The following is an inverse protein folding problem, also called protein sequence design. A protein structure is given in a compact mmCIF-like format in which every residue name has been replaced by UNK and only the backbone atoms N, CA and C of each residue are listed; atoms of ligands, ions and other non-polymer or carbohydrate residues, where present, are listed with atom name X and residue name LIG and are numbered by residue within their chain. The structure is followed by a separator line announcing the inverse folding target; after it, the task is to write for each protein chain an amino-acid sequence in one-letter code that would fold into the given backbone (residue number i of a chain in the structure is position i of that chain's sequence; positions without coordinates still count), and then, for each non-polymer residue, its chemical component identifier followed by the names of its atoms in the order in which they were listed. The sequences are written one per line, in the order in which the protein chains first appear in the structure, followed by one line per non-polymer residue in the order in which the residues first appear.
data_IF_493143915394
#
_entry.id   IF_493143915394
#
_cell.length_a   1.000
_cell.length_b   1.000
_cell.length_c   1.000
_cell.angle_alpha   90.00
_cell.angle_beta   90.00
_cell.angle_gamma   90.00
#
_symmetry.space_group_name_H-M   'P 1'
#
loop_
_entity.id
_entity.type
_entity.pdbx_description
1 polymer ?
#
# COMPACT_ATOMS: atom_id res chain seq x y z
N UNK A 1 -50.95 33.96 -15.91
CA UNK A 1 -49.93 34.16 -14.59
C UNK A 1 -48.65 33.35 -14.59
N UNK A 2 -47.40 33.60 -14.84
CA UNK A 2 -46.19 32.83 -15.44
C UNK A 2 -45.88 32.58 -13.82
N UNK A 3 -45.36 30.94 -13.26
CA UNK A 3 -44.44 30.40 -12.34
C UNK A 3 -43.29 30.77 -12.15
N UNK A 4 -42.18 31.27 -12.00
CA UNK A 4 -41.01 31.25 -12.48
C UNK A 4 -39.99 30.42 -11.77
N UNK A 5 -39.67 29.06 -11.96
CA UNK A 5 -38.90 28.20 -11.45
C UNK A 5 -37.57 29.26 -11.08
N UNK A 6 -37.54 28.47 -9.78
CA UNK A 6 -35.71 29.08 -9.03
C UNK A 6 -34.65 28.96 -9.77
N UNK A 7 -33.70 29.53 -10.57
CA UNK A 7 -32.37 29.46 -10.92
C UNK A 7 -31.50 28.25 -9.82
N UNK A 8 -30.63 27.45 -9.97
CA UNK A 8 -29.59 26.48 -9.29
C UNK A 8 -28.94 27.65 -8.86
N UNK A 9 -28.04 27.78 -7.76
CA UNK A 9 -27.46 28.28 -7.27
C UNK A 9 -25.96 28.19 -7.63
N UNK A 10 -24.98 28.88 -8.02
CA UNK A 10 -23.70 28.49 -8.78
C UNK A 10 -23.06 28.45 -7.20
N UNK A 11 -22.02 27.38 -7.27
CA UNK A 11 -20.84 27.38 -6.54
C UNK A 11 -20.57 27.14 -5.13
N UNK A 12 -20.98 25.38 -5.15
CA UNK A 12 -20.97 25.04 -4.08
C UNK A 12 -18.79 24.45 -4.07
N UNK A 13 -18.04 25.64 -3.29
CA UNK A 13 -16.56 25.32 -3.33
C UNK A 13 -15.92 23.80 -3.56
N UNK A 14 -15.03 23.67 -4.27
CA UNK A 14 -14.76 22.22 -4.34
C UNK A 14 -13.49 22.15 -2.76
N UNK A 15 -13.88 20.68 -1.95
CA UNK A 15 -13.54 20.77 -0.83
C UNK A 15 -11.67 21.18 -0.99
N UNK A 16 -11.15 21.28 -0.40
CA UNK A 16 -9.61 21.43 -0.15
C UNK A 16 -9.27 20.02 -0.15
N UNK A 17 -9.14 19.61 -1.22
CA UNK A 17 -8.03 18.00 -0.84
C UNK A 17 -6.93 18.27 0.06
N UNK A 18 -6.41 18.32 0.93
CA UNK A 18 -5.40 18.40 1.95
C UNK A 18 -4.65 17.35 1.16
N UNK A 19 -3.16 17.56 0.52
CA UNK A 19 -2.55 16.79 0.18
C UNK A 19 -2.20 15.72 1.47
N UNK A 20 -2.41 14.58 1.16
CA UNK A 20 -2.21 13.67 1.70
C UNK A 20 -0.44 13.26 2.15
N UNK A 21 0.28 14.18 3.01
CA UNK A 21 1.70 13.75 3.41
C UNK A 21 1.52 11.91 3.26
N UNK A 22 2.34 11.43 2.68
CA UNK A 22 2.84 9.81 2.64
C UNK A 22 3.02 9.36 4.06
N UNK A 23 2.53 8.47 4.23
CA UNK A 23 2.46 8.33 6.01
C UNK A 23 3.89 8.15 6.63
N UNK A 24 4.37 8.50 7.75
CA UNK A 24 5.38 7.96 8.43
C UNK A 24 5.64 6.82 8.53
N UNK A 25 5.04 5.62 7.91
CA UNK A 25 5.67 4.54 7.30
C UNK A 25 6.73 4.46 6.89
N UNK A 26 7.18 5.72 5.63
CA UNK A 26 8.31 5.31 5.14
C UNK A 26 9.60 5.72 5.92
N UNK A 27 9.32 6.45 7.21
CA UNK A 27 10.08 6.88 8.39
C UNK A 27 10.15 5.08 9.18
N UNK A 28 9.15 4.88 9.82
CA UNK A 28 9.13 3.88 10.32
C UNK A 28 9.46 2.39 9.72
N UNK A 29 9.63 2.08 8.47
CA UNK A 29 9.97 1.18 7.81
C UNK A 29 11.68 1.35 7.57
N UNK A 30 11.95 2.63 7.24
CA UNK A 30 13.87 2.69 7.87
C UNK A 30 14.26 2.44 9.13
N UNK A 31 13.60 2.36 9.90
CA UNK A 31 14.27 2.42 11.75
C UNK A 31 13.52 0.90 12.05
N UNK A 32 13.09 0.04 11.30
CA UNK A 32 12.71 -1.23 11.24
C UNK A 32 13.45 -2.11 10.34
N UNK A 33 14.46 -1.78 9.45
CA UNK A 33 15.59 -2.64 8.76
C UNK A 33 16.86 -2.09 9.80
N UNK A 34 16.69 -1.42 10.35
CA UNK A 34 18.10 -1.16 11.31
C UNK A 34 18.30 -1.93 12.20
N UNK A 35 17.18 -2.32 12.86
CA UNK A 35 17.66 -3.10 14.43
C UNK A 35 18.04 -4.78 13.74
N UNK A 36 17.05 -5.27 12.78
CA UNK A 36 17.80 -6.59 12.37
C UNK A 36 19.22 -6.54 11.83
N UNK A 37 19.49 -5.60 11.11
CA UNK A 37 20.60 -5.53 10.49
C UNK A 37 21.71 -5.82 11.04
N UNK A 38 21.23 -4.53 12.35
CA UNK A 38 22.50 -4.29 13.16
C UNK A 38 22.81 -5.62 14.13
N UNK A 39 21.47 -6.38 14.49
CA UNK A 39 21.35 -7.14 15.21
C UNK A 39 22.34 -8.21 14.54
N UNK A 40 22.20 -8.57 13.36
CA UNK A 40 22.41 -9.64 13.08
C UNK A 40 24.23 -9.50 12.56
N UNK A 41 24.80 -8.30 11.71
CA UNK A 41 26.01 -7.73 12.12
C UNK A 41 26.53 -8.00 13.31
N UNK A 42 26.20 -7.58 14.53
CA UNK A 42 26.43 -7.74 15.55
C UNK A 42 27.00 -9.22 16.46
N UNK A 43 25.82 -10.44 16.26
CA UNK A 43 25.78 -11.93 16.17
C UNK A 43 26.68 -12.36 15.02
N UNK A 44 26.92 -11.60 14.01
CA UNK A 44 27.97 -12.55 12.88
C UNK A 44 29.40 -11.81 13.49
N UNK A 45 29.84 -10.69 13.29
CA UNK A 45 30.82 -10.46 14.25
C UNK A 45 31.31 -10.91 15.51
N UNK A 46 30.78 -11.07 16.43
CA UNK A 46 31.01 -11.54 17.57
C UNK A 46 31.37 -13.15 17.69
N UNK A 47 30.28 -14.09 16.53
CA UNK A 47 30.78 -15.24 16.24
C UNK A 47 31.73 -15.27 15.42
N UNK A 48 32.67 -14.29 15.04
CA UNK A 48 33.63 -14.36 14.01
C UNK A 48 34.77 -14.90 14.84
N UNK A 49 35.34 -13.64 16.32
CA UNK A 49 35.83 -13.58 16.74
C UNK A 49 35.77 -14.54 18.00
N UNK A 50 34.63 -15.27 18.41
CA UNK A 50 34.47 -15.85 19.47
C UNK A 50 35.66 -17.34 19.49
N UNK A 51 35.74 -17.92 18.20
CA UNK A 51 37.22 -18.76 18.27
C UNK A 51 38.74 -18.61 18.61
N UNK A 52 38.64 -17.53 18.39
CA UNK A 52 39.78 -16.74 18.56
C UNK A 52 40.63 -16.63 20.20
N UNK A 53 39.13 -17.07 20.86
CA UNK A 53 39.19 -16.88 22.45
C UNK A 53 39.83 -17.99 23.16
N UNK A 54 39.57 -19.18 22.24
CA UNK A 54 39.70 -20.50 22.39
C UNK A 54 41.37 -21.18 21.95
N UNK A 55 42.10 -20.49 21.42
CA UNK A 55 43.54 -20.71 20.29
C UNK A 55 44.46 -20.61 21.29
N UNK A 56 45.20 -21.24 21.01
CA UNK A 56 46.81 -21.08 21.84
C UNK A 56 47.85 -19.49 21.98
N UNK A 57 47.15 -19.62 20.33
CA UNK A 57 47.66 -18.47 19.72
C UNK A 57 47.62 -16.89 20.50
N UNK A 58 46.17 -16.93 20.84
CA UNK A 58 45.69 -15.64 21.50
C UNK A 58 46.26 -15.11 23.13
N UNK A 59 46.47 -16.27 23.67
CA UNK A 59 47.01 -16.07 24.82
C UNK A 59 48.62 -15.78 24.96
N UNK A 60 48.99 -15.71 24.02
CA UNK A 60 50.55 -15.81 23.48
C UNK A 60 50.82 -14.19 23.09
N UNK A 61 49.36 -13.46 22.76
CA UNK A 61 49.32 -11.83 22.79
C UNK A 61 49.84 -11.02 23.59
N UNK A 62 50.52 -9.88 23.08
CA UNK A 62 51.13 -8.80 23.76
C UNK A 62 49.39 -7.81 23.59
N UNK A 63 49.58 -7.30 25.01
CA UNK A 63 48.04 -5.90 25.22
C UNK A 63 47.79 -4.98 24.16
N UNK A 64 49.08 -5.04 23.21
CA UNK A 64 49.13 -4.04 22.19
C UNK A 64 47.82 -4.96 21.44
N UNK A 65 48.35 -6.07 20.63
CA UNK A 65 47.94 -6.96 19.93
C UNK A 65 46.69 -6.86 19.99
N UNK A 66 45.75 -7.42 21.09
CA UNK A 66 44.67 -7.80 21.40
C UNK A 66 43.64 -6.47 21.41
N UNK A 67 44.21 -5.00 21.73
CA UNK A 67 43.83 -3.77 21.60
C UNK A 67 43.21 -3.15 19.93
N UNK A 68 44.59 -3.82 19.43
CA UNK A 68 44.35 -3.80 18.00
C UNK A 68 43.30 -4.50 17.14
N UNK A 69 43.41 -6.76 17.72
CA UNK A 69 42.16 -6.86 17.28
C UNK A 69 40.95 -6.56 17.54
N UNK A 70 40.77 -6.07 19.17
CA UNK A 70 39.71 -5.72 19.37
C UNK A 70 39.05 -4.05 19.00
N UNK A 71 40.03 -3.46 18.59
CA UNK A 71 39.76 -2.16 17.77
C UNK A 71 39.22 -2.31 16.61
N UNK A 72 40.25 -3.33 15.81
CA UNK A 72 39.31 -3.63 14.68
C UNK A 72 38.39 -3.92 14.45
N UNK A 73 38.27 -4.78 15.33
CA UNK A 73 36.22 -5.57 15.41
C UNK A 73 35.39 -4.30 15.74
N UNK A 74 35.57 -3.45 16.50
CA UNK A 74 34.91 -2.65 16.98
C UNK A 74 34.48 -1.55 15.84
N UNK A 75 35.79 -1.19 15.05
CA UNK A 75 35.97 -0.39 13.60
C UNK A 75 35.06 -1.03 12.83
N UNK A 76 34.98 -2.55 12.57
CA UNK A 76 33.91 -3.14 11.45
C UNK A 76 32.67 -3.40 11.98
N UNK A 77 32.34 -3.12 13.03
CA UNK A 77 30.87 -3.04 13.55
C UNK A 77 30.68 -1.49 13.16
N UNK A 78 31.20 -0.99 13.63
CA UNK A 78 30.84 0.82 13.94
C UNK A 78 30.71 1.02 12.01
N UNK A 79 31.31 1.02 11.26
CA UNK A 79 31.35 0.89 9.76
C UNK A 79 30.59 0.55 9.11
N UNK A 80 30.07 -0.95 9.52
CA UNK A 80 28.46 -1.87 8.99
C UNK A 80 27.78 -1.06 10.05
N UNK A 81 27.23 -0.67 10.63
CA UNK A 81 26.38 0.18 11.35
C UNK A 81 25.97 1.49 10.95
N UNK A 82 26.79 2.33 10.93
CA UNK A 82 26.88 3.66 10.79
C UNK A 82 26.60 3.99 9.32
N UNK A 83 27.70 3.26 9.16
CA UNK A 83 28.28 3.62 7.27
C UNK A 83 27.50 3.11 6.32
N UNK A 84 26.66 1.71 6.93
CA UNK A 84 25.45 1.36 5.95
C UNK A 84 24.28 2.32 5.88
N UNK A 85 23.91 2.91 7.29
CA UNK A 85 22.94 4.07 7.40
C UNK A 85 23.04 5.46 6.50
N UNK A 86 24.55 5.55 6.89
CA UNK A 86 24.97 6.76 5.81
C UNK A 86 24.29 6.49 3.98
N UNK A 87 24.68 5.21 3.63
CA UNK A 87 24.95 5.08 2.31
C UNK A 87 23.69 4.77 2.23
N UNK A 88 22.99 4.00 3.04
CA UNK A 88 21.58 3.62 2.35
C UNK A 88 20.43 4.47 2.46
N UNK A 89 20.57 5.79 3.23
CA UNK A 89 20.01 7.23 2.68
C UNK A 89 19.69 7.75 1.26
N UNK A 90 21.32 7.80 0.83
CA UNK A 90 20.94 8.57 -0.49
C UNK A 90 22.30 7.73 -1.32
N UNK A 91 21.80 6.46 -1.99
CA UNK A 91 22.75 5.67 -2.68
C UNK A 91 23.02 6.19 -4.04
N UNK A 92 24.15 6.89 -4.20
CA UNK A 92 25.01 7.34 -5.48
C UNK A 92 26.03 6.34 -5.44
N UNK A 93 26.58 5.99 -6.47
CA UNK A 93 27.85 5.40 -6.74
C UNK A 93 29.12 5.12 -6.34
N UNK A 94 29.17 6.84 -6.12
CA UNK A 94 30.87 7.38 -5.11
C UNK A 94 30.93 6.63 -3.86
N UNK A 95 29.20 6.63 -3.27
CA UNK A 95 29.38 5.94 -1.69
C UNK A 95 28.68 4.81 -1.77
N UNK A 96 28.61 4.17 -2.90
CA UNK A 96 28.66 2.88 -2.75
C UNK A 96 29.76 2.30 -3.05
N UNK A 97 30.93 2.82 -3.94
CA UNK A 97 32.32 2.55 -3.80
C UNK A 97 33.12 2.86 -2.68
N UNK A 98 32.51 3.45 -2.24
CA UNK A 98 33.84 4.53 -0.58
C UNK A 98 33.50 3.50 0.14
N UNK A 99 32.00 3.16 0.50
CA UNK A 99 31.51 1.95 1.86
C UNK A 99 31.99 1.05 1.87
N UNK A 100 31.73 0.18 0.13
CA UNK A 100 31.98 -1.13 0.05
C UNK A 100 33.43 -1.17 -0.19
N UNK A 101 33.92 -0.23 -0.51
CA UNK A 101 35.90 -0.27 -0.98
C UNK A 101 36.83 -0.37 0.47
N UNK A 102 35.78 0.43 1.57
CA UNK A 102 36.19 0.93 2.52
C UNK A 102 36.40 -0.59 3.81
N UNK A 103 35.04 -1.08 3.32
CA UNK A 103 34.73 -2.11 4.17
C UNK A 103 35.54 -3.57 3.20
N UNK A 104 36.13 -3.70 2.50
CA UNK A 104 36.57 -4.73 1.88
C UNK A 104 37.97 -4.77 2.44
N UNK A 105 38.45 -3.33 2.20
CA UNK A 105 39.47 -3.03 3.13
C UNK A 105 39.81 -3.82 4.33
N UNK A 106 39.31 -2.89 5.14
CA UNK A 106 39.31 -3.47 6.13
C UNK A 106 38.58 -4.99 7.01
N UNK A 107 38.26 -6.06 6.17
CA UNK A 107 37.58 -6.93 6.19
C UNK A 107 39.03 -7.75 5.84
N UNK A 108 39.70 -7.62 4.62
CA UNK A 108 41.29 -7.75 4.24
C UNK A 108 42.11 -7.40 5.08
N UNK A 109 42.55 -6.41 5.69
CA UNK A 109 43.10 -6.18 6.95
C UNK A 109 42.89 -6.82 8.42
N UNK A 110 41.94 -7.31 8.80
CA UNK A 110 41.37 -7.95 9.84
C UNK A 110 41.61 -9.36 9.27
N UNK A 111 41.41 -9.93 8.32
CA UNK A 111 41.83 -11.44 7.71
C UNK A 111 43.22 -11.37 8.20
N UNK A 112 43.76 -10.63 7.37
CA UNK A 112 45.31 -10.89 7.28
C UNK A 112 46.40 -10.64 8.21
N UNK A 113 45.66 -10.26 9.82
CA UNK A 113 46.00 -10.30 10.97
C UNK A 113 45.82 -11.07 12.15
N UNK A 114 44.93 -11.54 11.06
CA UNK A 114 43.90 -12.79 12.11
C UNK A 114 43.69 -14.53 11.44
N UNK A 115 43.99 -14.51 10.35
CA UNK A 115 44.12 -15.64 9.59
C UNK A 115 44.87 -16.69 9.89
N UNK A 116 45.84 -16.96 10.57
CA UNK A 116 46.93 -17.95 11.58
C UNK A 116 46.53 -18.41 12.21
N UNK A 117 45.69 -17.63 13.70
CA UNK A 117 44.94 -17.79 14.74
C UNK A 117 43.65 -18.32 14.44
N UNK A 118 43.57 -19.57 13.91
CA UNK A 118 42.21 -20.33 14.14
C UNK A 118 41.23 -20.24 13.57
N UNK A 119 40.96 -18.74 13.34
CA UNK A 119 39.61 -17.87 14.07
C UNK A 119 39.05 -18.04 12.82
N UNK A 120 37.51 -17.63 12.89
CA UNK A 120 36.56 -17.59 12.02
C UNK A 120 36.32 -16.05 11.38
N UNK A 121 37.33 -15.54 11.02
CA UNK A 121 37.43 -14.17 10.76
C UNK A 121 36.74 -13.45 9.32
N UNK A 122 37.08 -15.28 8.62
CA UNK A 122 36.15 -15.10 7.23
C UNK A 122 34.35 -15.05 7.49
N UNK A 123 34.24 -15.58 8.37
CA UNK A 123 32.35 -14.99 8.70
C UNK A 123 32.27 -13.04 8.04
N UNK A 124 33.34 -12.92 8.52
CA UNK A 124 33.13 -11.12 8.14
C UNK A 124 32.51 -10.78 6.97
N UNK A 125 33.06 -11.85 6.28
CA UNK A 125 32.38 -11.69 4.88
C UNK A 125 31.09 -11.75 4.44
N UNK A 126 30.26 -12.42 4.96
CA UNK A 126 28.81 -12.62 4.86
C UNK A 126 27.70 -11.18 4.77
N UNK A 127 28.04 -10.65 6.34
CA UNK A 127 27.46 -9.78 6.52
C UNK A 127 27.89 -8.10 5.53
N UNK A 128 28.45 -8.06 4.93
CA UNK A 128 29.35 -7.28 3.89
C UNK A 128 28.32 -8.00 2.14
N UNK A 129 28.27 -9.27 2.30
CA UNK A 129 27.98 -9.77 1.00
C UNK A 129 26.12 -9.50 1.18
N UNK A 130 25.47 -10.10 2.16
CA UNK A 130 24.24 -9.52 2.65
C UNK A 130 23.63 -8.12 2.53
N UNK A 131 24.89 -7.04 2.76
CA UNK A 131 24.24 -5.73 2.79
C UNK A 131 24.60 -5.21 1.41
N UNK A 132 24.88 -5.66 0.56
CA UNK A 132 25.02 -5.68 -0.98
C UNK A 132 23.84 -6.24 -1.34
N UNK A 133 22.65 -6.49 -1.22
CA UNK A 133 21.43 -7.31 -1.35
C UNK A 133 20.38 -6.39 -1.61
N UNK A 134 19.53 -6.20 -2.73
CA UNK A 134 19.10 -5.12 -3.28
C UNK A 134 19.45 -4.12 -3.82
N UNK A 135 20.96 -4.28 -4.83
CA UNK A 135 21.06 -3.79 -5.78
C UNK A 135 21.09 -4.68 -6.90
N UNK A 136 21.04 -3.91 -8.04
CA UNK A 136 21.73 -4.73 -9.02
C UNK A 136 22.62 -5.29 -8.71
N UNK A 137 21.85 -6.67 -9.71
CA UNK A 137 22.57 -7.96 -9.44
C UNK A 137 24.32 -8.12 -9.51
N UNK A 138 24.44 -6.93 -10.87
CA UNK A 138 26.19 -7.28 -11.00
C UNK A 138 27.11 -6.06 -9.95
N UNK A 139 26.60 -5.37 -9.30
CA UNK A 139 27.20 -4.57 -8.42
C UNK A 139 26.97 -5.34 -6.83
N UNK A 140 26.24 -6.49 -6.67
CA UNK A 140 26.45 -7.44 -5.51
C UNK A 140 27.66 -8.69 -6.16
N UNK A 141 28.00 -8.72 -7.42
CA UNK A 141 28.69 -9.92 -7.97
C UNK A 141 29.66 -9.45 -7.91
N UNK A 142 30.18 -7.58 -7.82
CA UNK A 142 31.46 -7.33 -8.25
C UNK A 142 32.33 -7.07 -6.63
N UNK A 143 31.31 -6.89 -5.44
CA UNK A 143 31.83 -6.20 -4.01
C UNK A 143 31.87 -8.20 -4.10
N UNK A 144 31.29 -9.31 -4.40
CA UNK A 144 31.63 -10.55 -3.72
C UNK A 144 32.66 -11.02 -4.64
N UNK A 145 33.49 -10.53 -5.80
CA UNK A 145 34.51 -11.00 -6.00
C UNK A 145 35.48 -9.67 -5.65
N UNK A 146 35.80 -8.94 -5.32
CA UNK A 146 36.04 -7.92 -4.90
C UNK A 146 36.56 -8.40 -2.89
N UNK A 147 35.48 -8.75 -2.33
CA UNK A 147 35.62 -9.65 -1.20
C UNK A 147 36.57 -11.11 -1.08
N UNK A 148 36.59 -11.94 -2.57
CA UNK A 148 37.19 -13.27 -2.65
C UNK A 148 38.42 -12.58 -3.15
N UNK A 149 38.70 -11.35 -4.26
CA UNK A 149 40.26 -11.29 -4.34
C UNK A 149 41.20 -10.76 -2.94
N UNK A 150 39.89 -9.88 -1.95
CA UNK A 150 40.68 -9.54 -0.80
C UNK A 150 41.22 -10.97 0.11
N UNK A 151 40.42 -12.15 0.26
CA UNK A 151 40.72 -12.91 0.41
C UNK A 151 42.10 -13.90 -0.34
N UNK A 152 41.90 -13.66 -1.33
CA UNK A 152 43.04 -14.47 -2.58
C UNK A 152 44.42 -13.72 -1.75
N UNK A 153 44.04 -12.52 -1.54
CA UNK A 153 45.51 -11.49 -1.62
C UNK A 153 46.15 -12.10 -0.27
N UNK A 154 44.94 -12.44 0.78
CA UNK A 154 45.21 -12.38 2.34
C UNK A 154 46.19 -13.92 2.45
N UNK A 155 45.63 -15.26 1.40
CA UNK A 155 46.17 -16.62 1.00
C UNK A 155 47.78 -16.20 0.53
N UNK A 156 47.82 -15.25 -0.45
CA UNK A 156 48.63 -15.29 -0.54
C UNK A 156 49.74 -14.50 -0.13
N UNK A 157 49.76 -13.82 0.33
CA UNK A 157 50.63 -13.25 1.38
C UNK A 157 51.12 -13.83 2.45
N UNK A 158 50.28 -14.68 3.27
CA UNK A 158 50.51 -15.79 4.34
C UNK A 158 51.07 -16.92 3.66
N UNK A 159 51.63 -17.17 2.28
CA UNK A 159 52.12 -18.46 1.51
C UNK A 159 50.91 -19.32 1.80
N UNK A 160 49.59 -19.67 1.61
CA UNK A 160 48.70 -20.90 2.74
C UNK A 160 48.69 -21.86 1.33
N UNK A 161 48.76 -23.18 1.90
CA UNK A 161 49.04 -24.13 1.05
C UNK A 161 48.05 -24.69 -0.25
N UNK A 162 47.82 -25.10 -1.15
CA UNK A 162 47.03 -25.10 -2.24
C UNK A 162 45.50 -25.52 -1.66
N UNK A 163 46.08 -26.81 -1.08
CA UNK A 163 45.04 -27.70 -1.02
C UNK A 163 43.78 -27.35 0.64
N UNK A 164 44.36 -26.54 1.27
CA UNK A 164 43.86 -25.91 2.01
C UNK A 164 42.95 -24.14 1.68
N UNK A 165 43.60 -23.72 0.68
CA UNK A 165 42.84 -22.64 0.05
C UNK A 165 41.71 -23.15 -0.70
N UNK A 166 41.96 -24.50 -1.11
CA UNK A 166 40.82 -25.14 -1.97
C UNK A 166 39.38 -25.59 -1.01
N UNK A 167 39.71 -25.99 0.45
CA UNK A 167 38.89 -25.95 1.16
C UNK A 167 38.28 -24.72 1.75
N UNK A 168 39.19 -24.06 2.13
CA UNK A 168 38.44 -22.53 2.76
C UNK A 168 37.59 -21.76 1.59
N UNK A 169 37.63 -22.09 0.21
CA UNK A 169 36.71 -21.52 -1.16
C UNK A 169 35.59 -21.89 -1.02
N UNK A 170 35.27 -23.51 -0.74
CA UNK A 170 34.06 -24.23 -0.90
C UNK A 170 33.52 -23.80 0.13
N UNK A 171 33.94 -23.32 1.58
CA UNK A 171 33.31 -23.80 2.50
C UNK A 171 32.76 -22.41 2.49
N UNK A 172 33.60 -21.21 2.05
CA UNK A 172 33.04 -19.61 2.19
C UNK A 172 32.02 -19.71 0.67
N UNK A 173 32.27 -19.92 -0.05
CA UNK A 173 31.65 -19.94 -1.40
C UNK A 173 30.05 -20.52 -1.05
N UNK A 174 30.44 -21.25 -0.32
CA UNK A 174 28.72 -21.89 0.19
C UNK A 174 28.64 -20.89 0.97
N UNK A 175 28.25 -20.63 2.19
CA UNK A 175 28.79 -19.73 3.04
C UNK A 175 27.85 -18.28 2.26
N UNK A 176 28.96 -18.05 1.60
CA UNK A 176 28.07 -16.08 0.57
C UNK A 176 26.93 -17.07 -0.21
N UNK A 177 27.03 -17.62 -1.00
CA UNK A 177 25.61 -18.30 -1.80
C UNK A 177 24.70 -18.45 -0.75
N UNK A 178 24.61 -19.13 0.14
CA UNK A 178 24.02 -19.35 1.49
C UNK A 178 23.32 -17.86 1.63
N UNK A 179 23.82 -17.19 2.28
CA UNK A 179 23.75 -15.36 2.81
C UNK A 179 23.00 -14.83 1.38
N UNK A 180 23.55 -14.59 0.42
CA UNK A 180 22.93 -14.21 -0.47
C UNK A 180 21.65 -14.68 -1.10
N UNK A 181 21.66 -15.83 -0.91
CA UNK A 181 20.09 -16.41 -1.26
C UNK A 181 19.16 -16.00 -0.09
N UNK A 182 19.45 -16.32 0.81
CA UNK A 182 18.37 -16.03 2.16
C UNK A 182 18.55 -14.42 2.02
N UNK A 183 19.37 -13.87 1.98
CA UNK A 183 18.94 -12.74 2.18
C UNK A 183 18.26 -12.13 0.90
N UNK A 184 18.40 -12.56 -0.30
CA UNK A 184 17.75 -12.13 -1.40
C UNK A 184 16.43 -13.03 -1.09
N UNK A 185 15.70 -13.31 -0.92
CA UNK A 185 14.33 -14.42 -0.36
C UNK A 185 13.69 -13.34 0.87
N UNK A 186 14.72 -13.46 1.74
CA UNK A 186 13.80 -12.45 2.80
C UNK A 186 13.51 -10.92 2.39
N UNK A 187 14.41 -10.32 1.60
CA UNK A 187 14.42 -9.00 0.56
C UNK A 187 12.92 -8.91 0.14
N UNK A 188 12.75 -9.61 -0.94
CA UNK A 188 11.73 -10.19 -1.96
C UNK A 188 10.42 -10.41 -1.14
N UNK A 189 10.09 -10.89 -0.02
CA UNK A 189 9.32 -11.14 1.05
C UNK A 189 9.25 -9.61 1.16
N UNK A 190 9.63 -9.44 1.85
CA UNK A 190 9.40 -8.08 2.56
C UNK A 190 8.56 -7.11 1.39
N UNK A 191 9.13 -6.76 0.66
CA UNK A 191 8.81 -6.01 -0.48
C UNK A 191 7.48 -6.67 -0.89
N UNK A 192 7.14 -8.00 -0.76
CA UNK A 192 6.03 -8.46 -1.09
C UNK A 192 4.88 -7.86 -0.54
N UNK A 193 5.44 -8.25 0.73
CA UNK A 193 4.43 -7.95 2.01
C UNK A 193 4.06 -6.15 2.37
N UNK A 194 5.04 -4.74 2.23
CA UNK A 194 4.58 -4.13 1.38
C UNK A 194 3.15 -3.43 0.44
N UNK A 195 4.01 -4.52 -0.79
CA UNK A 195 3.01 -4.22 -1.98
C UNK A 195 1.65 -4.76 -1.29
N UNK A 196 1.52 -5.99 -1.01
CA UNK A 196 0.16 -6.40 -0.64
C UNK A 196 -0.48 -5.56 0.49
N UNK A 197 0.03 -4.97 1.41
CA UNK A 197 -0.55 -4.46 2.36
C UNK A 197 -0.56 -3.24 1.36
N UNK A 198 -0.19 -2.34 0.95
CA UNK A 198 -0.70 -1.07 -0.19
C UNK A 198 -2.13 -1.53 -0.85
N UNK A 199 -1.57 -2.59 -1.62
CA UNK A 199 -3.26 -2.99 -2.57
C UNK A 199 -4.49 -3.18 -1.01
N UNK A 200 -4.21 -3.98 -0.18
CA UNK A 200 -5.24 -3.78 0.86
C UNK A 200 -6.09 -3.30 1.18
N UNK A 201 -4.98 -1.61 1.53
CA UNK A 201 -5.29 -0.38 1.45
C UNK A 201 -6.27 0.21 0.89
N UNK A 202 -5.94 0.12 -0.85
CA UNK A 202 -6.37 0.87 -1.98
C UNK A 202 -8.08 -0.13 -2.19
N UNK A 203 -7.77 -1.21 -2.21
CA UNK A 203 -8.75 -2.45 -2.40
C UNK A 203 -9.91 -1.70 -1.19
N UNK A 204 -9.50 -1.58 0.02
CA UNK A 204 -10.57 -1.12 1.03
C UNK A 204 -11.09 0.31 0.30
N UNK A 205 -10.67 1.44 -0.01
CA UNK A 205 -10.67 2.83 -0.54
C UNK A 205 -11.80 2.73 -1.46
N UNK A 206 -11.57 1.47 -2.69
CA UNK A 206 -12.37 1.68 -3.75
C UNK A 206 -13.51 1.03 -3.72
N UNK A 207 -13.45 0.00 -2.52
CA UNK A 207 -15.04 -1.23 -2.32
C UNK A 207 -16.04 0.19 -1.23
N UNK A 208 -15.36 0.99 -0.60
CA UNK A 208 -15.98 2.22 0.62
C UNK A 208 -16.44 2.81 -0.69
N UNK A 209 -15.97 3.20 -1.86
CA UNK A 209 -16.45 4.25 -2.81
C UNK A 209 -17.56 3.74 -3.88
N UNK A 210 -17.54 1.88 -3.92
CA UNK A 210 -18.60 1.34 -4.59
C UNK A 210 -19.59 1.45 -3.63
N UNK A 211 -19.43 1.35 -2.72
CA UNK A 211 -21.09 1.35 -1.36
C UNK A 211 -21.52 2.68 -1.38
N UNK A 212 -20.91 3.88 -1.46
CA UNK A 212 -21.27 5.36 -1.30
C UNK A 212 -22.04 5.29 -2.87
N UNK A 213 -21.50 4.59 -4.55
CA UNK A 213 -22.30 4.78 -5.21
C UNK A 213 -23.49 4.20 -5.35
N UNK A 214 -23.51 3.41 -4.87
CA UNK A 214 -24.55 2.33 -4.54
C UNK A 214 -25.86 2.96 -3.65
N UNK A 215 -25.20 3.51 -2.37
CA UNK A 215 -26.38 4.37 -1.80
C UNK A 215 -26.96 5.49 -2.74
N UNK A 216 -26.09 6.29 -3.68
CA UNK A 216 -26.51 7.67 -4.45
C UNK A 216 -27.20 6.86 -5.75
N UNK A 217 -26.83 5.79 -6.66
CA UNK A 217 -28.08 4.96 -6.77
C UNK A 217 -29.22 5.00 -6.66
N UNK A 218 -29.40 4.17 -5.96
CA UNK A 218 -30.61 3.85 -4.65
C UNK A 218 -31.76 5.10 -4.78
N UNK A 219 -30.67 6.06 -4.24
CA UNK A 219 -31.69 7.77 -3.66
C UNK A 219 -31.76 8.14 -4.87
N UNK A 220 -30.90 8.34 -6.22
CA UNK A 220 -31.80 8.84 -7.77
C UNK A 220 -32.56 7.98 -8.25
N UNK A 221 -32.21 6.84 -8.32
CA UNK A 221 -33.92 5.60 -8.79
C UNK A 221 -35.05 5.63 -7.92
N UNK A 222 -34.65 6.13 -6.76
CA UNK A 222 -36.11 6.87 -5.67
C UNK A 222 -36.20 7.94 -5.97
N UNK A 223 -35.79 8.97 -6.37
CA UNK A 223 -35.89 10.35 -7.01
C UNK A 223 -36.92 10.22 -8.51
N UNK A 224 -36.36 9.67 -9.31
CA UNK A 224 -36.81 9.48 -10.85
C UNK A 224 -37.95 8.27 -10.61
N UNK A 225 -38.20 7.87 -9.73
CA UNK A 225 -39.51 7.07 -9.65
C UNK A 225 -40.63 7.57 -9.06
N UNK A 226 -40.33 8.87 -8.27
CA UNK A 226 -41.50 9.51 -7.66
C UNK A 226 -41.90 10.82 -8.48
N UNK A 227 -40.63 11.35 -9.08
CA UNK A 227 -41.12 12.22 -10.56
C UNK A 227 -41.93 11.56 -11.81
N UNK A 228 -41.62 10.05 -12.14
CA UNK A 228 -42.26 9.44 -12.77
C UNK A 228 -44.08 9.19 -12.62
N UNK A 229 -43.62 9.10 -11.18
CA UNK A 229 -45.29 8.99 -10.45
C UNK A 229 -46.20 10.11 -10.62
N UNK A 230 -45.44 11.24 -10.13
CA UNK A 230 -45.91 12.61 -9.97
C UNK A 230 -46.42 12.67 -11.07
N UNK A 231 -45.47 12.83 -12.37
CA UNK A 231 -46.38 12.94 -14.05
C UNK A 231 -47.56 12.02 -14.20
N UNK A 232 -47.38 10.92 -13.82
CA UNK A 232 -48.32 9.86 -14.39
C UNK A 232 -49.60 10.48 -13.83
N UNK A 233 -49.18 10.75 -11.93
CA UNK A 233 -50.63 11.48 -11.82
C UNK A 233 -51.42 12.53 -12.19
N UNK A 234 -50.21 13.58 -12.58
CA UNK A 234 -51.06 14.42 -13.27
C UNK A 234 -51.50 14.50 -14.24
N UNK A 235 -50.56 13.71 -15.25
CA UNK A 235 -51.40 13.20 -16.62
C UNK A 235 -52.78 12.98 -16.37
N UNK A 236 -52.95 12.05 -15.96
CA UNK A 236 -54.09 11.67 -15.24
C UNK A 236 -55.52 12.16 -15.08
N UNK A 237 -54.84 13.12 -13.81
CA UNK A 237 -55.89 14.52 -13.34
C UNK A 237 -56.16 15.28 -14.08
N UNK A 238 -54.93 15.59 -14.83
CA UNK A 238 -55.02 16.49 -16.39
C UNK A 238 -56.44 16.41 -17.47
N UNK A 239 -56.54 14.93 -17.45
CA UNK A 239 -57.34 14.25 -18.53
C UNK A 239 -58.34 14.38 -17.95
N UNK A 240 -58.94 13.74 -16.64
CA UNK A 240 -60.09 13.75 -15.76
C UNK A 240 -60.91 15.23 -15.69
N UNK A 241 -59.96 16.17 -15.25
CA UNK A 241 -60.51 17.58 -15.29
C UNK A 241 -60.67 18.31 -16.67
N UNK A 242 -60.61 17.77 -17.72
CA UNK A 242 -60.61 18.46 -18.45
C UNK A 242 -61.56 17.97 -19.10
N UNK A 243 -61.94 16.44 -19.49
CA UNK A 243 -63.29 15.88 -19.92
C UNK A 243 -64.72 16.67 -18.70
N UNK A 244 -64.26 16.97 -17.16
CA UNK A 244 -65.32 16.94 -16.53
C UNK A 244 -65.32 18.10 -16.98
N UNK A 245 -64.70 19.70 -17.41
CA UNK A 245 -64.79 20.65 -17.40
C UNK A 245 -65.80 20.88 -19.16
N UNK A 246 -65.70 19.82 -20.09
CA UNK A 246 -66.17 19.62 -21.35
C UNK A 246 -67.52 19.42 -21.00
N UNK A 247 -68.02 18.35 -20.11
CA UNK A 247 -69.56 17.77 -19.91
C UNK A 247 -70.06 18.73 -18.85
N UNK A 248 -68.95 20.04 -18.35
CA UNK A 248 -70.23 20.89 -17.67
C UNK A 248 -70.79 21.74 -18.73
N UNK A 249 -69.76 22.34 -19.45
CA UNK A 249 -69.95 23.63 -20.56
C UNK A 249 -70.93 23.10 -21.65
N UNK A 250 -70.92 21.33 -21.89
CA UNK A 250 -72.12 20.95 -22.53
C UNK A 250 -73.37 21.19 -21.87
N UNK A 251 -73.23 20.99 -20.31
CA UNK A 251 -74.71 20.81 -20.16
C UNK A 251 -75.03 22.11 -20.08
N UNK A 252 -74.59 23.45 -19.14
CA UNK A 252 -74.58 24.59 -19.55
C UNK A 252 -75.33 25.14 -20.84
N UNK A 253 -74.42 24.53 -21.96
CA UNK A 253 -74.94 25.20 -23.09
C UNK A 253 -76.92 24.46 -23.89
N UNK A 254 -77.01 23.15 -23.40
CA UNK A 254 -78.39 22.74 -23.55
C UNK A 254 -79.28 23.21 -22.30
N UNK A 255 -78.68 23.13 -21.84
CA UNK A 255 -79.38 23.28 -20.02
C UNK A 255 -81.25 24.05 -20.06
N UNK A 256 -81.49 25.15 -21.02
CA UNK A 256 -82.65 25.80 -21.67
C UNK A 256 -83.52 25.23 -22.13
N UNK A 257 -82.91 24.17 -23.52
CA UNK A 257 -83.16 23.73 -24.76
C UNK A 257 -83.74 22.38 -24.46
N UNK A 258 -83.03 21.27 -23.77
CA UNK A 258 -83.19 20.43 -23.54
C UNK A 258 -82.39 20.02 -22.13
N UNK A 259 -83.29 20.37 -20.89
CA UNK A 259 -83.11 19.60 -19.60
C UNK A 259 -82.82 18.21 -19.03
N UNK A 260 -82.86 17.43 -20.13
CA UNK A 260 -82.81 16.06 -19.50
C UNK A 260 -81.32 15.69 -20.30
N UNK A 261 -81.11 16.51 -21.14
CA UNK A 261 -79.20 16.38 -21.53
C UNK A 261 -78.69 17.13 -20.57
N UNK A 262 -78.66 17.99 -20.05
CA UNK A 262 -77.72 18.83 -19.27
C UNK A 262 -78.06 17.95 -17.94
N UNK A 263 -79.01 17.37 -17.49
CA UNK A 263 -78.54 16.29 -16.38
C UNK A 263 -77.89 15.33 -16.44
N UNK A 264 -77.59 14.77 -17.65
CA UNK A 264 -77.01 13.22 -18.27
C UNK A 264 -75.53 14.11 -18.60
N UNK A 265 -75.45 15.47 -19.18
CA UNK A 265 -74.10 15.71 -18.81
C UNK A 265 -73.59 15.87 -17.53
N UNK A 266 -74.69 16.73 -16.49
CA UNK A 266 -74.05 16.52 -15.30
C UNK A 266 -73.74 15.39 -14.09
N UNK A 267 -74.26 14.49 -14.64
CA UNK A 267 -74.20 12.96 -13.95
C UNK A 267 -72.95 12.38 -14.56
N UNK A 268 -72.92 12.65 -15.51
CA UNK A 268 -71.45 12.17 -15.76
C UNK A 268 -70.44 13.21 -15.81
N UNK A 269 -69.98 14.01 -15.25
CA UNK A 269 -68.83 15.02 -14.79
C UNK A 269 -69.09 14.70 -13.51
N UNK A 270 -70.04 14.12 -12.71
CA UNK A 270 -70.06 13.79 -11.30
C UNK A 270 -69.53 12.52 -11.09
N UNK A 271 -69.79 11.45 -12.08
CA UNK A 271 -68.94 10.21 -12.11
C UNK A 271 -67.33 10.42 -12.26
N UNK A 272 -67.49 11.21 -13.21
CA UNK A 272 -66.16 11.48 -14.04
C UNK A 272 -65.08 11.85 -12.37
N UNK A 273 -65.54 13.08 -11.71
CA UNK A 273 -64.93 13.28 -10.31
C UNK A 273 -64.66 12.39 -9.61
N UNK A 274 -65.61 11.57 -9.21
CA UNK A 274 -65.45 10.36 -8.23
C UNK A 274 -64.82 9.10 -8.55
N UNK A 275 -64.63 9.09 -9.81
CA UNK A 275 -63.32 7.98 -10.44
C UNK A 275 -62.18 8.60 -10.19
N UNK A 276 -62.18 9.59 -10.69
CA UNK A 276 -60.92 10.23 -10.57
C UNK A 276 -60.31 10.85 -8.96
N UNK A 277 -61.04 11.04 -8.15
CA UNK A 277 -60.70 11.67 -6.65
C UNK A 277 -60.21 9.68 -6.31
N UNK A 278 -60.87 9.02 -6.68
CA UNK A 278 -60.70 7.37 -6.43
C UNK A 278 -59.49 7.34 -6.91
N UNK A 279 -58.79 7.45 -8.33
CA UNK A 279 -57.49 7.54 -9.12
C UNK A 279 -56.61 7.80 -8.07
N UNK A 280 -56.92 9.08 -7.56
CA UNK A 280 -55.87 9.95 -6.96
C UNK A 280 -55.58 9.05 -5.67
N UNK A 281 -56.45 9.09 -5.28
CA UNK A 281 -56.31 8.20 -3.86
C UNK A 281 -55.43 7.06 -3.48
N UNK A 282 -56.22 6.60 -4.98
CA UNK A 282 -54.85 5.18 -4.66
C UNK A 282 -53.40 5.10 -5.04
N UNK A 283 -53.32 6.20 -5.78
CA UNK A 283 -51.89 6.22 -6.56
C UNK A 283 -51.15 6.86 -5.59
N UNK A 284 -51.94 8.08 -4.18
CA UNK A 284 -51.35 8.20 -3.32
C UNK A 284 -50.98 7.51 -2.34
N UNK A 285 -52.06 6.70 -2.25
CA UNK A 285 -51.96 5.51 -1.34
C UNK A 285 -50.77 4.57 -1.50
N UNK A 286 -50.29 3.87 -2.86
CA UNK A 286 -49.52 3.49 -3.23
C UNK A 286 -47.42 4.20 -3.20
N UNK A 287 -48.07 5.19 -2.57
CA UNK A 287 -46.69 6.48 -2.54
C UNK A 287 -46.24 6.43 -1.23
N UNK A 288 -47.45 6.19 -0.30
CA UNK A 288 -47.10 6.36 0.99
C UNK A 288 -46.29 4.49 1.90
N UNK A 289 -46.83 3.48 0.95
CA UNK A 289 -46.77 2.44 0.97
C UNK A 289 -45.33 2.35 0.89
N UNK A 290 -44.53 2.99 0.20
CA UNK A 290 -43.36 3.08 -0.70
C UNK A 290 -42.20 3.52 0.04
N UNK A 291 -42.12 3.79 1.10
CA UNK A 291 -41.18 3.49 2.22
C UNK A 291 -40.61 3.07 3.39
N UNK A 292 -40.48 1.92 3.82
CA UNK A 292 -39.62 1.59 4.99
C UNK A 292 -39.32 -0.03 4.81
N UNK A 293 -39.81 -0.64 4.16
CA UNK A 293 -38.70 -2.24 3.97
C UNK A 293 -37.71 -2.42 3.02
N UNK A 294 -36.50 -1.84 3.73
CA UNK A 294 -35.06 -2.72 3.87
C UNK A 294 -34.01 -1.69 4.00
N UNK A 295 -34.38 -1.62 5.82
CA UNK A 295 -32.90 -1.44 6.59
C UNK A 295 -32.65 -2.27 7.25
N UNK A 296 -31.73 -3.67 6.89
CA UNK A 296 -31.00 -4.58 7.24
C UNK A 296 -30.31 -5.40 6.53
N UNK A 297 -29.25 -4.64 6.48
CA UNK A 297 -27.89 -4.99 5.80
C UNK A 297 -27.00 -4.59 7.10
#
# INVERSE_FOLDING_TARGET
MRFVWGRPRPGAAPYPTRPMTPPAAKAHLSAYLDRGTVLVVAVVTLAAYLPLLFTPEFYQLSLGEVALTVGLGLLYLALSTIGFGWYNRQPTPGRVLLYFGCQTLLVTVILYHGIDNGGALWLLLLPVAAQSVGRAYWVTALICLALLAGLMLVFWLEAFPPAAISQYLLGIGAALVFTLVFTGVAVREQASREEAGRLAIELGEANQKLREYAIRVVDLATMEERNRLAREIHDSLGHYLTVINVQLEAAQAVLDQDPARARLAMSRAQRLTQEGLDAVRQSVAALREAPLSNRSL
#
